data_IF_349699642382
#
_entry.id   IF_349699642382
#
_cell.length_a   1.000
_cell.length_b   1.000
_cell.length_c   1.000
_cell.angle_alpha   90.00
_cell.angle_beta   90.00
_cell.angle_gamma   90.00
#
_symmetry.space_group_name_H-M   'P 1'
#
loop_
_entity.id
_entity.type
_entity.pdbx_description
1 polymer ?
#
# COMPACT_ATOMS: atom_id res chain seq x y z
N UNK A 1 11.23 -5.52 10.87
CA UNK A 1 12.24 -4.41 10.60
C UNK A 1 11.76 -3.20 9.19
N UNK A 2 10.89 -2.10 10.13
CA UNK A 2 10.29 -1.51 9.67
C UNK A 2 11.06 -0.50 8.93
N UNK A 3 10.77 -0.18 7.23
CA UNK A 3 11.41 0.85 6.74
C UNK A 3 11.03 2.28 6.92
N UNK A 4 11.81 2.86 7.19
CA UNK A 4 11.66 4.24 7.47
C UNK A 4 10.52 5.01 6.53
N UNK A 5 9.18 5.35 7.16
CA UNK A 5 8.48 6.40 6.14
C UNK A 5 8.93 7.43 5.85
N UNK A 6 9.18 8.42 4.71
CA UNK A 6 9.90 8.99 3.92
C UNK A 6 8.66 10.60 4.61
N UNK A 7 8.78 11.52 5.57
CA UNK A 7 7.82 12.28 5.70
C UNK A 7 7.45 13.17 4.45
N UNK A 8 6.54 13.65 4.04
CA UNK A 8 5.68 14.28 3.03
C UNK A 8 5.42 15.65 3.64
N UNK A 9 6.18 16.20 3.23
CA UNK A 9 6.47 17.59 2.42
C UNK A 9 5.57 18.22 1.59
N UNK A 10 4.42 18.61 1.39
CA UNK A 10 3.97 18.93 0.08
C UNK A 10 4.19 20.62 -0.28
N UNK A 11 5.01 21.03 -1.11
CA UNK A 11 4.96 21.58 -2.25
C UNK A 11 4.70 21.28 -3.68
N UNK A 12 4.05 22.20 -4.06
CA UNK A 12 3.04 22.41 -5.32
C UNK A 12 4.27 22.67 -6.45
N UNK A 13 5.38 22.31 -6.74
CA UNK A 13 6.39 22.45 -7.88
C UNK A 13 5.75 21.72 -8.93
N UNK A 14 5.71 22.35 -10.25
CA UNK A 14 5.34 21.90 -11.49
C UNK A 14 6.42 20.49 -12.11
N UNK A 15 5.92 19.52 -11.92
CA UNK A 15 6.33 18.45 -12.25
C UNK A 15 6.64 18.70 -14.16
N UNK A 16 7.94 17.98 -14.19
CA UNK A 16 7.56 18.10 -15.79
C UNK A 16 7.23 16.12 -16.35
N UNK A 17 6.02 16.31 -16.56
CA UNK A 17 5.57 15.29 -16.79
C UNK A 17 6.53 14.30 -17.24
N UNK A 18 6.69 13.16 -16.54
CA UNK A 18 7.51 11.76 -17.14
C UNK A 18 6.49 10.91 -18.09
N UNK A 19 6.47 10.80 -19.09
CA UNK A 19 5.78 9.93 -20.18
C UNK A 19 5.37 8.86 -19.36
N UNK A 20 3.85 9.22 -19.72
CA UNK A 20 3.08 8.10 -18.58
C UNK A 20 3.38 6.38 -18.70
N UNK A 21 3.96 5.82 -17.60
CA UNK A 21 4.08 4.61 -17.88
C UNK A 21 5.53 3.88 -18.17
N UNK A 22 6.53 5.07 -17.52
CA UNK A 22 7.89 4.38 -18.12
C UNK A 22 8.95 4.86 -16.63
N UNK A 23 9.60 3.53 -16.29
CA UNK A 23 10.37 3.40 -14.98
C UNK A 23 11.44 4.77 -15.54
N UNK A 24 11.56 5.09 -14.00
CA UNK A 24 12.71 5.90 -13.93
C UNK A 24 14.08 5.54 -14.32
N UNK A 25 14.86 6.40 -14.95
CA UNK A 25 16.36 5.73 -15.19
C UNK A 25 16.94 4.83 -14.02
N UNK A 26 17.92 4.02 -14.62
CA UNK A 26 18.32 2.59 -14.07
C UNK A 26 17.42 1.92 -13.58
N UNK A 27 16.10 1.62 -13.79
CA UNK A 27 15.40 0.75 -13.82
C UNK A 27 14.42 0.23 -15.21
N UNK A 28 14.13 -0.97 -14.94
CA UNK A 28 13.78 -1.77 -16.00
C UNK A 28 12.30 -2.40 -15.89
N UNK A 29 11.80 -1.83 -16.48
CA UNK A 29 10.03 -2.15 -16.77
C UNK A 29 9.51 -3.69 -16.42
N UNK A 30 8.29 -4.47 -15.89
CA UNK A 30 7.60 -5.43 -16.54
C UNK A 30 7.11 -5.85 -17.77
N UNK A 31 6.84 -6.77 -18.39
CA UNK A 31 6.53 -6.85 -19.44
C UNK A 31 4.88 -6.81 -19.52
N UNK A 32 4.68 -7.20 -18.31
CA UNK A 32 2.84 -7.61 -17.83
C UNK A 32 2.58 -6.00 -17.41
N UNK A 33 1.08 -5.99 -18.48
CA UNK A 33 0.70 -4.30 -18.68
C UNK A 33 -0.12 -4.47 -17.14
N UNK A 34 0.31 -3.46 -15.83
CA UNK A 34 -0.86 -3.10 -14.78
C UNK A 34 -1.59 -2.00 -15.43
N UNK A 35 -2.25 -2.09 -15.83
CA UNK A 35 -3.25 -1.27 -16.43
C UNK A 35 -2.28 0.41 -16.67
N UNK A 36 -0.84 0.50 -17.45
CA UNK A 36 -0.01 1.06 -17.50
C UNK A 36 0.25 1.58 -16.00
N UNK A 37 0.27 1.12 -15.01
CA UNK A 37 0.89 1.64 -14.24
C UNK A 37 2.19 0.89 -13.82
N UNK A 38 3.37 1.82 -13.78
CA UNK A 38 4.77 1.12 -13.96
C UNK A 38 5.40 -0.19 -13.11
N UNK A 39 5.66 -1.12 -13.18
CA UNK A 39 6.12 -1.96 -12.65
C UNK A 39 7.92 -2.07 -12.49
N UNK A 40 8.33 -1.81 -11.20
CA UNK A 40 10.08 -1.23 -12.24
C UNK A 40 10.89 -1.84 -11.13
N UNK A 41 11.98 -2.71 -11.62
CA UNK A 41 13.29 -3.30 -10.92
C UNK A 41 14.48 -2.70 -11.30
N UNK A 42 15.16 -2.84 -10.43
CA UNK A 42 17.17 -2.87 -10.53
C UNK A 42 17.05 -3.91 -11.42
N UNK A 43 18.82 -3.69 -12.13
CA UNK A 43 19.51 -4.64 -12.64
C UNK A 43 19.09 -5.89 -12.19
N UNK A 44 19.45 -6.13 -10.61
CA UNK A 44 20.07 -7.18 -10.09
C UNK A 44 19.00 -8.14 -9.81
N UNK A 45 17.66 -7.66 -9.52
CA UNK A 45 16.37 -8.01 -9.76
C UNK A 45 16.25 -9.09 -10.47
N UNK A 46 15.39 -10.19 -10.53
CA UNK A 46 15.32 -11.42 -11.66
C UNK A 46 13.61 -10.82 -11.97
N UNK A 47 14.04 -11.46 -13.39
CA UNK A 47 12.76 -11.30 -14.25
C UNK A 47 11.90 -12.23 -13.45
N UNK A 48 11.63 -13.09 -12.60
CA UNK A 48 10.67 -14.14 -12.18
C UNK A 48 10.16 -12.82 -10.96
N UNK A 49 10.93 -12.06 -10.37
CA UNK A 49 9.97 -10.82 -9.34
C UNK A 49 9.72 -10.05 -9.88
N UNK A 50 10.32 -9.20 -11.07
CA UNK A 50 9.92 -8.38 -11.59
C UNK A 50 7.92 -8.73 -11.58
N UNK A 51 8.00 -9.72 -12.74
CA UNK A 51 6.80 -10.44 -13.16
C UNK A 51 5.93 -10.92 -12.44
N UNK A 52 6.48 -11.30 -11.26
CA UNK A 52 5.40 -11.38 -9.91
C UNK A 52 4.96 -10.67 -9.50
N UNK A 53 5.61 -9.47 -9.25
CA UNK A 53 5.04 -8.28 -8.66
C UNK A 53 4.11 -7.51 -9.48
N UNK A 54 4.64 -7.12 -10.79
CA UNK A 54 3.48 -6.65 -11.91
C UNK A 54 2.45 -7.82 -12.07
N UNK A 55 2.42 -8.87 -12.10
CA UNK A 55 1.15 -9.72 -11.53
C UNK A 55 0.16 -9.83 -10.42
N UNK A 56 0.69 -9.33 -9.68
CA UNK A 56 0.27 -9.16 -8.16
C UNK A 56 -0.95 -7.31 -8.11
N UNK A 57 0.28 -6.63 -8.79
CA UNK A 57 -0.31 -5.61 -9.17
C UNK A 57 -1.64 -5.21 -10.05
N UNK A 58 -1.79 -5.96 -10.96
CA UNK A 58 -2.49 -6.52 -12.09
C UNK A 58 -3.94 -6.98 -11.27
N UNK A 59 -3.85 -8.02 -10.44
CA UNK A 59 -4.56 -8.66 -9.96
C UNK A 59 -5.50 -7.71 -8.81
N UNK A 60 -4.86 -6.87 -8.12
CA UNK A 60 -5.38 -5.77 -7.22
C UNK A 60 -6.12 -4.79 -7.90
N UNK A 61 -6.33 -4.58 -9.00
CA UNK A 61 -6.69 -3.35 -9.75
C UNK A 61 -7.22 -3.72 -10.68
N UNK A 62 -7.80 -5.44 -10.94
CA UNK A 62 -8.75 -6.33 -11.78
C UNK A 62 -8.44 -7.62 -10.95
N UNK A 63 -9.82 -6.91 -9.55
CA UNK A 63 -9.54 -8.24 -9.04
C UNK A 63 -10.50 -9.52 -9.41
N UNK A 64 -11.83 -9.40 -9.73
CA UNK A 64 -12.34 -10.37 -10.92
C UNK A 64 -12.03 -10.83 -12.11
N UNK A 65 -10.87 -10.14 -12.20
CA UNK A 65 -10.03 -10.44 -13.89
C UNK A 65 -10.99 -10.36 -15.23
N UNK A 66 -11.67 -9.60 -15.21
CA UNK A 66 -12.62 -9.49 -16.48
C UNK A 66 -11.88 -8.87 -17.23
N UNK A 67 -10.82 -8.07 -17.43
CA UNK A 67 -10.31 -7.10 -18.42
C UNK A 67 -10.29 -5.52 -17.66
N UNK A 68 -11.03 -5.38 -16.79
CA UNK A 68 -10.87 -3.92 -16.94
C UNK A 68 -10.97 -3.49 -15.32
N UNK A 69 -10.51 -2.01 -15.31
CA UNK A 69 -10.44 -2.14 -13.62
C UNK A 69 -11.28 -1.77 -12.91
N UNK A 70 -11.29 -2.00 -11.57
CA UNK A 70 -12.44 -2.16 -10.64
C UNK A 70 -12.75 -0.62 -10.18
N UNK A 71 -11.61 -0.05 -10.23
CA UNK A 71 -12.15 1.56 -10.07
C UNK A 71 -11.07 2.48 -11.45
N UNK A 72 -11.66 2.78 -12.26
CA UNK A 72 -11.69 3.74 -13.21
C UNK A 72 -10.71 4.75 -12.57
N UNK A 73 -11.46 6.03 -11.60
CA UNK A 73 -11.13 6.64 -10.91
C UNK A 73 -9.92 6.75 -10.40
N UNK A 74 -9.44 5.53 -9.79
CA UNK A 74 -8.32 5.19 -8.45
C UNK A 74 -7.45 4.96 -9.96
N UNK A 75 -7.29 4.42 -10.63
CA UNK A 75 -6.45 4.12 -11.73
C UNK A 75 -5.70 5.69 -12.37
N UNK A 76 -7.07 6.52 -12.68
CA UNK A 76 -6.83 7.31 -13.18
C UNK A 76 -5.49 8.62 -12.16
N UNK A 77 -5.77 8.30 -11.33
CA UNK A 77 -5.03 8.63 -10.32
C UNK A 77 -3.52 8.45 -9.86
N UNK A 78 -3.72 7.15 -9.88
CA UNK A 78 -2.52 6.66 -9.97
C UNK A 78 -1.48 6.75 -11.25
N UNK A 79 -2.22 6.94 -12.21
CA UNK A 79 -1.20 7.42 -13.42
C UNK A 79 -1.40 8.45 -13.43
N UNK A 80 -2.13 9.80 -13.00
CA UNK A 80 -1.83 11.30 -12.85
C UNK A 80 -0.61 11.95 -11.72
N UNK A 81 -0.95 11.11 -10.52
CA UNK A 81 0.10 11.07 -9.38
C UNK A 81 1.79 10.20 -10.22
N UNK A 82 1.57 9.89 -11.48
CA UNK A 82 3.22 9.15 -11.72
C UNK A 82 3.51 7.85 -10.89
N UNK A 83 2.67 7.39 -9.94
CA UNK A 83 2.99 6.64 -8.67
C UNK A 83 3.68 5.37 -9.83
N UNK A 84 4.22 4.53 -9.10
CA UNK A 84 4.91 3.42 -9.77
C UNK A 84 5.39 2.66 -8.56
N UNK A 85 5.51 1.27 -8.52
CA UNK A 85 6.07 -0.12 -7.85
C UNK A 85 7.36 -0.21 -8.44
N UNK A 86 8.50 0.13 -7.38
CA UNK A 86 9.95 -0.39 -7.27
C UNK A 86 9.97 -1.71 -6.79
N UNK A 87 11.24 -2.55 -7.51
CA UNK A 87 11.21 -3.88 -6.66
C UNK A 87 12.47 -3.79 -6.97
N UNK A 88 13.57 -4.43 -5.84
CA UNK A 88 14.50 -3.90 -5.59
C UNK A 88 15.23 -5.66 -4.83
N UNK A 89 16.58 -6.33 -5.34
CA UNK A 89 16.93 -6.97 -4.55
C UNK A 89 16.64 -7.56 -2.99
N UNK A 90 17.36 -6.73 -2.33
CA UNK A 90 16.79 -6.63 -0.88
C UNK A 90 17.21 -5.40 -0.31
N UNK A 91 16.91 -5.08 1.04
CA UNK A 91 17.07 -3.97 1.78
C UNK A 91 18.38 -3.07 1.67
N UNK A 92 19.81 -3.70 1.32
CA UNK A 92 20.64 -3.21 1.30
C UNK A 92 20.89 -2.48 -0.08
N UNK A 93 20.35 -2.65 -1.04
CA UNK A 93 20.37 -2.72 -2.68
C UNK A 93 19.50 -1.10 -2.24
N UNK A 94 18.05 -1.18 -1.47
CA UNK A 94 17.32 -0.35 -1.64
C UNK A 94 17.99 0.99 -0.51
N UNK A 95 19.02 1.11 0.57
CA UNK A 95 20.03 1.39 1.01
C UNK A 95 20.71 2.50 0.49
N UNK A 96 21.31 1.55 -0.18
CA UNK A 96 22.46 2.07 -1.05
C UNK A 96 21.72 2.83 -2.51
N UNK A 97 20.94 2.74 -2.92
CA UNK A 97 20.01 3.71 -3.96
C UNK A 97 20.23 4.91 -3.13
N UNK A 98 18.55 4.76 -2.44
CA UNK A 98 18.66 6.09 -1.90
C UNK A 98 19.40 7.01 -0.76
N UNK A 99 20.74 6.70 -0.54
CA UNK A 99 21.70 7.42 0.06
C UNK A 99 22.81 8.09 -0.85
N UNK A 100 22.32 7.24 -2.49
CA UNK A 100 23.30 8.68 -3.68
C UNK A 100 22.25 9.31 -4.17
N UNK A 101 20.79 9.47 -4.03
CA UNK A 101 20.37 10.62 -4.33
C UNK A 101 20.75 11.78 -3.47
N UNK A 102 20.32 12.96 -4.79
CA UNK A 102 20.09 14.05 -4.20
C UNK A 102 18.96 14.68 -4.28
N UNK A 103 18.56 15.52 -2.96
CA UNK A 103 17.38 15.94 -2.79
C UNK A 103 16.21 16.06 -3.86
N UNK A 104 16.68 16.97 -5.17
CA UNK A 104 16.16 16.65 -6.36
C UNK A 104 16.02 15.66 -7.22
N UNK A 105 16.28 14.76 -6.79
CA UNK A 105 16.30 12.84 -7.12
C UNK A 105 15.57 12.31 -5.98
N UNK A 106 15.64 12.90 -4.93
CA UNK A 106 14.14 12.18 -4.12
C UNK A 106 13.36 12.28 -4.42
N UNK A 107 12.85 13.95 -5.08
CA UNK A 107 11.68 13.84 -5.09
C UNK A 107 10.68 13.16 -6.20
N UNK A 108 11.52 12.56 -6.98
CA UNK A 108 11.60 11.68 -8.42
C UNK A 108 10.56 10.16 -7.91
N UNK A 109 11.22 10.30 -6.65
CA UNK A 109 10.42 8.38 -6.34
C UNK A 109 9.52 8.91 -4.82
N UNK A 110 8.74 10.05 -4.66
CA UNK A 110 7.88 10.15 -3.56
C UNK A 110 6.34 9.50 -4.12
N UNK A 111 6.49 9.18 -5.52
CA UNK A 111 5.11 8.32 -5.21
C UNK A 111 5.59 6.93 -5.64
N UNK A 112 6.41 6.44 -5.37
CA UNK A 112 6.50 5.16 -5.07
C UNK A 112 6.86 4.12 -4.04
N UNK A 113 6.45 2.93 -3.91
CA UNK A 113 6.61 1.88 -2.85
C UNK A 113 7.36 1.15 -3.49
N UNK A 114 8.46 0.58 -1.98
CA UNK A 114 9.47 -0.62 -2.34
C UNK A 114 8.73 -2.01 -1.89
N UNK A 115 9.40 -3.13 -3.03
CA UNK A 115 9.22 -4.07 -2.30
C UNK A 115 10.63 -4.96 -2.49
N UNK A 116 11.15 -6.04 -2.12
CA UNK A 116 12.11 -6.33 -2.40
C UNK A 116 12.25 -7.91 -2.60
N UNK A 117 12.64 -8.58 -3.24
CA UNK A 117 12.60 -9.67 -3.99
C UNK A 117 13.16 -10.73 -3.15
N UNK A 118 14.49 -10.97 -2.07
CA UNK A 118 14.21 -12.08 -1.23
C UNK A 118 13.34 -11.72 0.02
N UNK A 119 11.95 -10.95 0.26
CA UNK A 119 10.92 -11.43 1.02
C UNK A 119 9.79 -12.03 -0.03
N UNK A 120 9.92 -11.76 -1.10
CA UNK A 120 8.83 -12.12 -2.00
C UNK A 120 8.57 -14.16 -2.04
N UNK A 121 7.21 -14.17 -1.65
CA UNK A 121 6.57 -15.37 -1.57
C UNK A 121 6.11 -15.98 -3.08
N UNK A 122 6.94 -15.66 -4.13
CA UNK A 122 6.67 -16.25 -5.63
C UNK A 122 6.17 -18.00 -5.44
N UNK A 123 6.63 -18.24 -4.74
CA UNK A 123 6.19 -19.90 -4.92
C UNK A 123 4.66 -20.11 -4.15
N UNK A 124 4.11 -19.50 -3.54
CA UNK A 124 3.44 -19.44 -2.52
C UNK A 124 3.33 -20.54 -1.49
N UNK A 125 4.31 -20.59 -1.24
CA UNK A 125 4.90 -22.17 -0.23
C UNK A 125 4.76 -21.37 0.98
N UNK A 126 5.18 -19.93 1.18
CA UNK A 126 5.77 -19.28 2.74
C UNK A 126 4.82 -18.51 3.39
N UNK A 127 3.77 -18.69 3.09
CA UNK A 127 2.38 -18.31 3.59
C UNK A 127 2.23 -17.08 3.46
N UNK A 128 2.73 -15.95 3.66
CA UNK A 128 2.34 -14.31 3.09
C UNK A 128 3.77 -13.84 2.34
N UNK A 129 2.76 -13.39 1.18
CA UNK A 129 3.53 -12.49 0.24
C UNK A 129 3.81 -11.04 0.46
N UNK A 130 4.70 -10.09 0.82
CA UNK A 130 4.26 -9.25 0.85
C UNK A 130 4.27 -8.25 -0.29
N UNK A 131 4.55 -8.83 -1.36
CA UNK A 131 4.34 -8.50 -2.95
C UNK A 131 2.74 -7.51 -2.56
N UNK A 132 1.85 -7.95 -1.71
CA UNK A 132 0.06 -7.96 -1.93
C UNK A 132 0.45 -6.56 -0.64
N UNK A 133 1.32 -6.28 0.03
CA UNK A 133 1.35 -5.35 0.90
C UNK A 133 1.50 -4.24 0.52
N UNK A 134 2.62 -4.47 -0.29
CA UNK A 134 3.45 -3.00 -0.66
C UNK A 134 2.55 -2.26 -2.14
N UNK A 135 2.07 -3.42 -2.69
CA UNK A 135 1.54 -3.35 -4.03
C UNK A 135 0.08 -2.69 -3.39
N UNK A 136 -0.81 -2.61 -2.42
CA UNK A 136 -2.02 -2.05 -1.92
C UNK A 136 -1.92 -0.72 -1.07
N UNK A 137 -0.23 -0.55 -0.89
CA UNK A 137 -0.10 0.94 -0.59
C UNK A 137 0.20 1.83 -1.57
N UNK A 138 0.77 1.50 -3.09
CA UNK A 138 0.54 2.02 -4.16
C UNK A 138 -0.62 2.49 -4.22
N UNK A 139 -1.66 1.40 -4.34
CA UNK A 139 -2.95 1.49 -4.72
C UNK A 139 -3.79 2.46 -3.81
N UNK A 140 -3.72 2.36 -2.76
CA UNK A 140 -4.41 3.16 -1.37
C UNK A 140 -4.13 4.74 -1.25
N UNK A 141 -2.46 4.60 -1.27
CA UNK A 141 -1.71 5.82 -1.04
C UNK A 141 -2.19 6.68 -2.22
N UNK A 142 -1.67 6.26 -3.44
CA UNK A 142 -1.48 7.49 -4.45
C UNK A 142 -2.83 7.00 -5.70
N UNK A 143 -4.02 6.12 -4.94
CA UNK A 143 -5.19 5.98 -6.01
C UNK A 143 -6.16 6.25 -5.21
N UNK A 144 -6.84 5.91 -4.38
CA UNK A 144 -7.85 5.48 -3.44
C UNK A 144 -7.93 6.99 -2.46
N UNK A 145 -6.81 7.62 -1.67
CA UNK A 145 -6.64 8.70 -1.14
C UNK A 145 -7.07 9.60 -1.75
N UNK A 146 -6.28 10.12 -3.28
CA UNK A 146 -6.47 11.05 -4.00
C UNK A 146 -8.48 10.73 -4.72
N UNK A 147 -7.85 9.93 -5.35
CA UNK A 147 -9.92 9.59 -6.07
C UNK A 147 -10.52 10.06 -4.95
N UNK A 148 -10.62 9.97 -3.81
CA UNK A 148 -11.74 9.89 -2.71
C UNK A 148 -10.84 10.47 -1.47
N UNK A 149 -10.67 11.25 -1.02
CA UNK A 149 -10.00 11.98 -0.27
C UNK A 149 -10.93 12.14 1.03
N UNK A 150 -12.32 12.19 1.00
CA UNK A 150 -13.38 11.86 2.30
C UNK A 150 -13.31 10.59 2.71
N UNK A 151 -13.57 9.93 1.96
CA UNK A 151 -13.17 8.47 2.72
C UNK A 151 -11.79 7.20 2.66
N UNK A 152 -10.78 7.95 2.23
CA UNK A 152 -10.08 7.11 2.31
C UNK A 152 -8.65 8.42 2.66
N UNK A 153 -9.26 9.49 2.25
CA UNK A 153 -7.71 10.21 2.52
C UNK A 153 -6.82 10.34 3.84
N UNK A 154 -5.46 10.03 3.55
CA UNK A 154 -4.29 9.89 4.87
C UNK A 154 -4.50 11.06 5.86
N UNK A 155 -5.17 11.90 6.11
CA UNK A 155 -5.77 12.71 7.02
C UNK A 155 -6.67 12.55 8.14
N UNK A 156 -6.77 13.47 9.17
CA UNK A 156 -8.05 13.22 10.04
C UNK A 156 -9.57 14.03 10.14
N UNK A 157 -10.49 12.89 9.98
CA UNK A 157 -11.35 13.50 9.95
C UNK A 157 -11.93 12.67 8.06
N UNK A 158 -11.36 11.92 7.36
CA UNK A 158 -11.59 10.69 6.30
C UNK A 158 -12.53 9.77 7.17
N UNK A 159 -13.20 9.22 6.33
CA UNK A 159 -13.79 8.14 6.55
C UNK A 159 -12.81 6.36 7.39
N UNK A 160 -12.39 6.12 6.54
CA UNK A 160 -11.21 5.80 7.25
C UNK A 160 -10.31 6.14 8.29
N UNK A 161 -10.23 7.30 8.43
CA UNK A 161 -8.58 7.72 9.91
C UNK A 161 -10.12 7.58 11.18
N UNK A 162 -11.53 7.86 10.61
CA UNK A 162 -12.15 8.00 11.88
C UNK A 162 -12.36 6.65 12.02
N UNK A 163 -12.26 5.50 11.37
CA UNK A 163 -12.34 4.00 11.77
C UNK A 163 -11.37 3.18 12.06
N UNK A 164 -10.20 3.91 12.13
CA UNK A 164 -8.75 3.83 12.37
C UNK A 164 -8.78 4.03 13.73
N UNK A 165 -9.12 5.05 13.65
CA UNK A 165 -9.01 5.82 15.28
C UNK A 165 -10.13 5.26 16.16
N UNK A 166 -11.02 4.64 16.18
CA UNK A 166 -12.02 3.82 16.38
C UNK A 166 -11.61 2.27 16.91
N UNK A 167 -10.55 1.53 15.85
CA UNK A 167 -10.10 0.37 16.29
C UNK A 167 -9.08 1.03 16.95
N UNK A 168 -8.62 1.64 17.16
CA UNK A 168 -6.99 1.64 18.13
C UNK A 168 -7.33 2.43 19.37
N UNK A 169 -8.61 2.73 19.59
CA UNK A 169 -8.99 3.43 20.89
C UNK A 169 -9.08 4.94 20.90
N UNK A 170 -8.91 5.39 19.98
CA UNK A 170 -8.99 7.23 20.32
C UNK A 170 -8.01 7.57 18.94
N UNK A 171 -7.66 8.71 18.92
CA UNK A 171 -6.81 9.56 18.13
C UNK A 171 -5.52 9.68 18.64
N UNK A 172 -4.50 9.16 17.66
CA UNK A 172 -2.95 9.40 18.37
C UNK A 172 -2.34 9.82 17.15
N UNK A 173 -1.96 10.91 17.23
CA UNK A 173 -1.16 12.02 16.35
C UNK A 173 0.45 10.70 15.96
N UNK A 174 0.70 9.87 16.78
CA UNK A 174 1.52 9.40 16.61
C UNK A 174 1.32 7.99 16.97
N UNK A 175 2.21 6.97 16.76
CA UNK A 175 2.48 5.76 17.69
C UNK A 175 2.75 5.93 18.98
N UNK A 176 1.46 5.76 19.80
CA UNK A 176 1.71 6.26 21.26
C UNK A 176 2.81 4.74 21.95
N UNK A 177 2.98 5.21 23.03
CA UNK A 177 3.83 4.40 24.41
C UNK A 177 3.13 2.90 24.49
N UNK A 178 1.67 3.01 24.21
CA UNK A 178 0.96 2.42 24.45
C UNK A 178 -0.88 2.43 24.26
N UNK A 179 -1.09 1.41 23.48
CA UNK A 179 -2.64 1.62 23.17
C UNK A 179 -3.52 1.19 24.40
N UNK A 180 -5.09 1.98 24.09
CA UNK A 180 -5.88 1.90 25.31
C UNK A 180 -6.30 -0.21 25.34
N UNK A 181 -6.94 -0.46 26.60
CA UNK A 181 -7.20 -1.86 26.55
C UNK A 181 -8.57 -1.43 25.83
N UNK A 182 -7.96 -3.42 24.68
CA UNK A 182 -9.24 -3.15 23.77
C UNK A 182 -9.13 -2.86 22.30
N UNK A 183 -8.16 -2.11 22.03
CA UNK A 183 -7.21 -1.74 20.85
C UNK A 183 -7.44 -2.75 19.63
N UNK A 184 -8.35 -2.76 18.51
CA UNK A 184 -7.86 -3.98 17.70
C UNK A 184 -7.29 -3.80 16.53
N UNK A 185 -6.38 -2.64 16.70
CA UNK A 185 -5.27 -2.21 15.50
C UNK A 185 -4.43 -1.29 16.66
N UNK A 186 -2.75 -1.87 16.50
CA UNK A 186 -1.95 -1.05 17.19
C UNK A 186 -0.05 -1.38 15.96
N UNK A 187 0.04 -0.15 16.31
CA UNK A 187 1.31 -0.27 15.61
C UNK A 187 2.24 -0.05 16.24
N UNK A 188 3.87 0.01 16.12
CA UNK A 188 5.00 -0.37 16.74
C UNK A 188 5.67 0.79 15.84
N UNK A 189 6.20 1.16 14.75
CA UNK A 189 6.94 1.73 14.03
C UNK A 189 6.73 2.96 14.45
N UNK A 190 7.70 4.32 14.97
CA UNK A 190 7.59 5.38 15.56
C UNK A 190 7.88 6.31 14.89
N UNK A 191 8.27 5.76 13.46
CA UNK A 191 8.95 6.61 12.36
C UNK A 191 7.51 7.04 10.91
N UNK A 192 6.25 5.99 11.59
CA UNK A 192 5.47 5.95 11.16
C UNK A 192 4.26 7.07 11.56
N UNK A 193 3.99 8.23 10.51
CA UNK A 193 3.21 9.10 11.27
C UNK A 193 1.81 8.97 10.92
N UNK A 194 0.49 9.25 11.00
CA UNK A 194 -0.66 9.97 11.23
C UNK A 194 -1.09 9.18 9.80
N UNK A 195 -0.78 9.85 8.61
CA UNK A 195 -1.02 9.13 7.33
C UNK A 195 -0.23 7.74 7.20
N UNK A 196 1.03 7.70 7.42
CA UNK A 196 1.35 6.33 7.25
C UNK A 196 0.63 5.16 7.78
N UNK A 197 0.31 4.94 9.43
CA UNK A 197 -1.15 4.42 9.96
C UNK A 197 -2.09 4.29 9.55
N UNK A 198 -2.32 4.98 8.60
CA UNK A 198 -4.21 4.90 7.77
C UNK A 198 -3.74 4.04 6.76
N UNK A 199 -2.56 4.21 6.24
CA UNK A 199 -1.70 3.21 5.31
C UNK A 199 -2.32 1.75 5.24
N UNK A 200 -1.57 1.36 6.59
CA UNK A 200 -1.22 0.12 7.14
C UNK A 200 -2.66 0.04 7.63
N UNK A 201 -3.74 0.27 8.46
CA UNK A 201 -4.82 0.11 8.64
C UNK A 201 -5.90 -0.15 7.56
N UNK A 202 -5.79 0.53 6.26
CA UNK A 202 -6.58 0.17 5.00
C UNK A 202 -6.09 -0.80 4.89
N UNK A 203 -4.61 -1.39 4.55
CA UNK A 203 -4.06 -2.77 4.07
C UNK A 203 -4.56 -4.08 4.95
N UNK A 204 -4.63 -3.74 6.24
CA UNK A 204 -4.97 -4.88 7.12
C UNK A 204 -6.37 -4.67 6.89
N UNK A 205 -7.48 -3.92 6.73
CA UNK A 205 -8.69 -3.72 6.57
C UNK A 205 -9.35 -4.62 5.27
N UNK A 206 -8.83 -3.92 4.27
CA UNK A 206 -8.84 -4.89 2.65
C UNK A 206 -8.42 -6.33 2.90
N UNK A 207 -7.33 -6.80 3.32
CA UNK A 207 -6.46 -8.04 3.11
C UNK A 207 -7.63 -9.07 4.30
N UNK A 208 -8.27 -8.43 5.20
CA UNK A 208 -9.12 -9.30 6.31
C UNK A 208 -10.24 -9.49 5.46
N UNK A 209 -10.75 -8.41 4.72
CA UNK A 209 -12.15 -8.53 4.13
C UNK A 209 -12.34 -9.46 2.90
N UNK A 210 -10.98 -9.75 2.42
CA UNK A 210 -10.87 -10.62 1.47
C UNK A 210 -10.54 -12.17 1.53
N UNK A 211 -10.36 -12.10 3.39
CA UNK A 211 -10.10 -13.45 3.98
C UNK A 211 -8.44 -14.16 3.91
N UNK A 212 -7.60 -13.42 3.33
CA UNK A 212 -6.24 -13.09 2.70
C UNK A 212 -5.51 -13.33 4.41
N UNK A 213 -6.19 -13.23 5.25
CA UNK A 213 -5.24 -13.08 6.40
C UNK A 213 -6.52 -13.98 8.01
N UNK A 214 -7.18 -14.92 6.88
CA UNK A 214 -7.68 -15.86 8.33
C UNK A 214 -7.26 -16.53 9.03
N UNK A 215 -5.50 -17.03 8.39
CA UNK A 215 -4.94 -18.49 8.91
C UNK A 215 -3.82 -17.37 9.75
N UNK A 216 -3.10 -16.13 9.83
CA UNK A 216 -2.61 -15.11 9.97
C UNK A 216 -2.78 -14.46 11.51
N UNK A 217 -3.88 -15.09 12.22
CA UNK A 217 -3.95 -14.74 14.08
C UNK A 217 -2.50 -14.53 14.59
N UNK A 218 -1.85 -16.02 14.51
CA UNK A 218 -0.88 -15.70 15.24
C UNK A 218 0.19 -15.21 14.82
N UNK A 219 0.66 -14.25 13.76
CA UNK A 219 1.58 -13.53 13.19
C UNK A 219 1.20 -12.37 13.39
N UNK A 220 -0.17 -12.04 13.22
CA UNK A 220 -0.34 -10.47 12.78
C UNK A 220 -1.16 -10.08 14.28
N UNK A 221 -1.78 -11.21 15.14
CA UNK A 221 -2.54 -10.49 16.68
C UNK A 221 -1.77 -9.35 17.47
N UNK A 222 -0.69 -9.37 17.53
CA UNK A 222 -0.09 -8.18 17.88
C UNK A 222 -0.05 -6.87 17.29
N UNK A 223 -0.60 -6.92 16.33
CA UNK A 223 -0.64 -5.95 15.78
C UNK A 223 -2.37 -5.15 15.08
N UNK A 224 -3.08 -6.65 13.97
CA UNK A 224 -4.54 -6.67 14.04
C UNK A 224 -4.86 -7.81 14.38
N UNK A 225 -5.98 -7.47 14.77
CA UNK A 225 -7.14 -9.02 15.44
C UNK A 225 -8.22 -8.91 14.54
N UNK A 226 -8.63 -8.10 13.79
CA UNK A 226 -9.90 -8.29 12.60
C UNK A 226 -9.34 -9.44 11.87
N UNK A 227 -8.61 -10.33 11.68
CA UNK A 227 -8.32 -11.03 10.53
C UNK A 227 -8.87 -12.12 10.10
N UNK A 228 -9.80 -11.96 9.79
CA UNK A 228 -11.41 -12.28 9.12
C UNK A 228 -12.54 -11.45 9.10
N UNK A 229 -13.19 -11.84 8.02
CA UNK A 229 -14.19 -10.72 7.57
C UNK A 229 -15.36 -10.94 8.76
N UNK A 230 -15.63 -12.12 8.72
CA UNK A 230 -16.54 -12.34 10.34
C UNK A 230 -16.51 -11.29 11.78
N UNK A 231 -15.27 -11.26 12.03
CA UNK A 231 -14.42 -10.39 12.84
C UNK A 231 -14.72 -9.12 12.74
N UNK A 232 -14.29 -8.24 11.11
CA UNK A 232 -14.55 -7.54 11.14
C UNK A 232 -16.13 -7.07 10.73
N UNK A 233 -16.75 -7.67 10.58
CA UNK A 233 -18.47 -7.76 10.10
C UNK A 233 -19.19 -7.45 11.83
N UNK A 234 -18.40 -8.14 12.67
CA UNK A 234 -19.01 -7.92 14.05
C UNK A 234 -18.75 -6.73 14.45
N UNK A 235 -16.96 -6.16 14.79
CA UNK A 235 -16.21 -5.82 15.92
C UNK A 235 -16.19 -4.04 14.94
N UNK A 236 -16.36 -4.00 13.48
CA UNK A 236 -16.06 -3.06 13.32
C UNK A 236 -16.68 -2.82 11.50
N UNK A 237 -17.82 -2.99 11.83
CA UNK A 237 -18.90 -2.95 10.90
C UNK A 237 -19.43 -1.66 10.14
N UNK A 238 -18.88 -0.22 10.38
CA UNK A 238 -18.31 0.79 9.53
C UNK A 238 -17.01 0.39 8.29
N UNK A 239 -16.06 -0.35 8.95
CA UNK A 239 -15.12 -0.69 7.62
C UNK A 239 -16.16 -1.55 6.80
N UNK A 240 -16.88 -2.53 7.06
CA UNK A 240 -17.20 -3.13 6.16
C UNK A 240 -18.42 -2.24 5.25
N UNK A 241 -19.50 -1.04 5.57
CA UNK A 241 -19.73 -0.30 4.91
C UNK A 241 -18.77 0.30 3.98
N UNK A 242 -18.20 0.49 4.68
CA UNK A 242 -17.07 1.26 3.29
C UNK A 242 -16.62 0.87 2.99
N UNK A 243 -15.63 -0.26 2.79
CA UNK A 243 -15.37 -1.36 1.78
C UNK A 243 -16.02 -2.16 0.77
N UNK A 244 -17.23 -1.84 1.05
CA UNK A 244 -18.15 -2.73 0.27
C UNK A 244 -18.87 -1.79 -0.56
N UNK A 245 -19.00 -0.41 -0.20
CA UNK A 245 -19.41 0.81 -1.31
C UNK A 245 -19.37 0.77 -3.01
N UNK A 246 -20.07 0.07 -3.76
CA UNK A 246 -20.02 0.04 -5.16
C UNK A 246 -19.56 1.05 -5.90
N UNK A 247 -19.22 2.42 -5.02
CA UNK A 247 -18.83 3.50 -5.31
C UNK A 247 -17.54 3.74 -5.34
N UNK A 248 -16.91 2.93 -4.66
CA UNK A 248 -15.17 2.65 -4.71
C UNK A 248 -14.85 1.38 -5.50
N UNK A 249 -15.24 0.92 -6.14
CA UNK A 249 -14.73 -0.17 -6.62
C UNK A 249 -13.92 -1.36 -6.17
N UNK A 250 -13.91 -1.66 -4.82
CA UNK A 250 -13.31 -2.53 -3.64
C UNK A 250 -14.44 -3.50 -3.90
N UNK A 251 -14.13 -4.96 -4.26
CA UNK A 251 -14.84 -6.08 -4.76
C UNK A 251 -14.63 -6.93 -3.63
N UNK A 252 -15.42 -7.82 -3.25
CA UNK A 252 -15.91 -8.47 -2.17
C UNK A 252 -16.67 -9.26 -2.32
#
# INVERSE_FOLDING_TARGET
TAMGAAALLALAGASTATAQGACPAGFRSATSDSFGIPVCATERVSDRALEHAAGVMNRLLDFDQNGTPDSPPVLAELRDSGAFYAVFPDERAVDRFFDRLDDSQHDSYEASVVVMEDEMDISGREGWDPTIEEALHVITQFGYAEAFPEAFGEFRGSAIADLMDAARGGYHARVPNRYPAGAVYTYEDRSCDYGCQITEFTFWAITSMRGLNRNRANEIGDEWRLHTPELIASRAPGLVALLSDPRFGILF
#
